data_IF_068761060847
#
_entry.id   IF_068761060847
#
_cell.length_a   1.000
_cell.length_b   1.000
_cell.length_c   1.000
_cell.angle_alpha   90.00
_cell.angle_beta   90.00
_cell.angle_gamma   90.00
#
_symmetry.space_group_name_H-M   'P 1'
#
loop_
_entity.id
_entity.type
_entity.pdbx_description
1 polymer ?
#
# COMPACT_ATOMS: atom_id res chain seq x y z
N UNK A 1 -66.65 21.38 -63.30
CA UNK A 1 -67.93 21.84 -62.58
C UNK A 1 -67.67 23.11 -61.57
N UNK A 2 -67.57 24.60 -61.77
CA UNK A 2 -67.63 25.54 -60.79
C UNK A 2 -66.79 26.07 -59.95
N UNK A 3 -66.49 27.02 -60.81
CA UNK A 3 -66.15 28.65 -59.41
C UNK A 3 -67.46 29.37 -59.37
N UNK A 4 -67.55 30.35 -58.64
CA UNK A 4 -66.59 31.05 -57.40
C UNK A 4 -66.77 31.17 -56.06
N UNK A 5 -65.92 32.36 -55.84
CA UNK A 5 -66.53 33.98 -55.12
C UNK A 5 -65.70 34.40 -54.42
N UNK A 6 -65.43 35.74 -54.90
CA UNK A 6 -64.75 36.70 -53.84
C UNK A 6 -65.33 37.27 -52.75
N UNK A 7 -64.51 37.48 -51.90
CA UNK A 7 -64.55 39.23 -51.22
C UNK A 7 -63.36 39.83 -50.34
N UNK A 8 -63.78 41.22 -50.84
CA UNK A 8 -62.23 41.92 -50.03
C UNK A 8 -63.00 42.45 -48.27
N UNK A 9 -61.75 42.27 -47.73
CA UNK A 9 -62.29 42.78 -46.11
C UNK A 9 -60.36 43.57 -46.08
N UNK A 10 -60.80 44.61 -45.08
CA UNK A 10 -59.62 45.96 -44.94
C UNK A 10 -59.46 45.83 -43.63
N UNK A 11 -58.37 46.73 -43.66
CA UNK A 11 -57.48 47.14 -42.65
C UNK A 11 -56.70 46.94 -41.74
N UNK A 12 -55.55 46.94 -40.96
CA UNK A 12 -55.49 48.10 -40.09
C UNK A 12 -53.44 47.83 -40.16
N UNK A 13 -52.99 48.86 -40.23
CA UNK A 13 -52.18 49.31 -39.71
C UNK A 13 -51.19 48.84 -38.67
N UNK A 14 -50.46 48.44 -37.97
CA UNK A 14 -49.24 48.35 -37.13
C UNK A 14 -48.20 48.32 -36.93
N UNK A 15 -47.30 49.51 -36.65
CA UNK A 15 -46.05 49.70 -36.73
C UNK A 15 -45.29 48.81 -35.59
N UNK A 16 -44.49 47.75 -36.33
CA UNK A 16 -43.38 47.27 -35.06
C UNK A 16 -42.28 47.92 -34.91
N UNK A 17 -41.53 47.96 -33.22
CA UNK A 17 -40.60 49.04 -33.32
C UNK A 17 -38.97 47.81 -33.67
N UNK A 18 -37.87 48.37 -33.66
CA UNK A 18 -36.78 48.31 -34.66
C UNK A 18 -36.62 47.13 -33.54
N UNK A 19 -35.90 46.38 -34.52
CA UNK A 19 -34.93 45.25 -33.45
C UNK A 19 -33.70 45.28 -32.85
N UNK A 20 -34.01 44.63 -31.56
CA UNK A 20 -32.56 44.91 -30.53
C UNK A 20 -31.63 44.58 -30.98
N UNK A 21 -30.65 45.65 -31.19
CA UNK A 21 -29.05 44.79 -31.30
C UNK A 21 -28.74 43.59 -30.09
N UNK A 22 -28.49 42.10 -30.80
CA UNK A 22 -28.23 41.31 -30.32
C UNK A 22 -26.22 41.40 -29.73
N UNK A 23 -25.85 42.07 -28.56
CA UNK A 23 -24.83 41.86 -27.63
C UNK A 23 -24.34 40.61 -27.68
N UNK A 24 -23.76 40.11 -27.86
CA UNK A 24 -22.82 38.16 -28.06
C UNK A 24 -21.99 38.61 -27.21
N UNK A 25 -22.10 37.71 -26.20
CA UNK A 25 -21.04 37.88 -24.92
C UNK A 25 -20.11 37.03 -25.45
N UNK A 26 -18.85 37.35 -24.83
CA UNK A 26 -17.60 36.25 -25.59
C UNK A 26 -17.89 34.71 -24.80
N UNK A 27 -17.45 34.08 -25.45
CA UNK A 27 -16.96 32.50 -25.31
C UNK A 27 -16.84 32.35 -24.02
N UNK A 28 -17.00 31.28 -23.12
CA UNK A 28 -16.23 30.60 -21.63
C UNK A 28 -15.05 31.00 -21.83
N UNK A 29 -13.94 31.16 -20.69
CA UNK A 29 -13.05 31.02 -21.19
C UNK A 29 -12.19 29.45 -20.87
N UNK A 30 -12.10 28.46 -21.39
CA UNK A 30 -11.85 26.79 -21.03
C UNK A 30 -10.71 26.91 -20.28
N UNK A 31 -10.79 27.50 -18.83
CA UNK A 31 -9.58 27.08 -17.73
C UNK A 31 -8.75 25.82 -18.14
N UNK A 32 -8.01 24.92 -19.10
CA UNK A 32 -7.25 24.49 -19.00
C UNK A 32 -6.09 24.63 -17.72
N UNK A 33 -7.07 23.05 -17.09
CA UNK A 33 -5.62 22.83 -15.53
C UNK A 33 -4.29 22.40 -16.12
N UNK A 34 -3.71 22.69 -16.74
CA UNK A 34 -2.30 21.64 -17.15
C UNK A 34 -2.00 21.10 -15.90
N UNK A 35 -2.80 19.42 -15.95
CA UNK A 35 -2.43 18.47 -15.38
C UNK A 35 -1.13 17.98 -15.13
N UNK A 36 0.10 18.59 -14.42
CA UNK A 36 1.66 18.50 -14.34
C UNK A 36 1.35 17.09 -14.21
N UNK A 37 2.16 16.64 -15.56
CA UNK A 37 1.86 14.82 -15.69
C UNK A 37 3.34 14.36 -14.04
N UNK A 38 2.26 14.28 -13.05
CA UNK A 38 2.96 13.74 -12.13
C UNK A 38 4.10 12.37 -12.33
N UNK A 39 5.43 11.75 -11.68
CA UNK A 39 6.21 10.77 -12.24
C UNK A 39 4.88 9.48 -11.74
N UNK A 40 4.84 8.37 -12.24
CA UNK A 40 4.40 7.04 -11.87
C UNK A 40 4.94 7.44 -10.28
N UNK A 41 3.83 6.52 -9.06
CA UNK A 41 4.31 6.49 -8.03
C UNK A 41 4.40 4.91 -7.29
N UNK A 42 5.21 4.42 -7.44
CA UNK A 42 4.85 3.21 -6.57
C UNK A 42 5.54 2.83 -5.62
N UNK A 43 4.36 2.13 -4.70
CA UNK A 43 4.96 2.01 -3.32
C UNK A 43 5.44 0.72 -2.81
N UNK A 44 6.73 0.54 -2.22
CA UNK A 44 7.20 -0.65 -1.75
C UNK A 44 7.29 -0.79 -0.20
N UNK A 45 6.88 -1.74 -0.06
CA UNK A 45 6.88 -1.87 2.11
C UNK A 45 7.95 -2.50 2.04
N UNK A 46 8.58 -2.62 3.01
CA UNK A 46 9.73 -3.66 4.07
C UNK A 46 8.82 -4.98 4.67
N UNK A 47 9.54 -5.62 4.83
CA UNK A 47 9.41 -7.18 5.38
C UNK A 47 9.86 -6.88 6.65
N UNK A 48 10.29 -8.07 7.58
CA UNK A 48 10.64 -8.17 9.10
C UNK A 48 12.04 -7.53 8.57
N UNK A 49 12.94 -7.43 9.46
CA UNK A 49 14.56 -6.83 9.47
C UNK A 49 15.13 -5.51 9.59
N UNK A 50 13.77 -4.83 9.24
CA UNK A 50 14.25 -3.07 9.74
C UNK A 50 13.43 -2.73 10.92
N UNK A 51 12.86 -3.22 11.51
CA UNK A 51 12.41 -2.93 12.84
C UNK A 51 13.37 -1.98 14.02
N UNK A 52 13.05 -1.35 14.61
CA UNK A 52 13.85 -0.40 15.60
C UNK A 52 13.06 -0.30 16.72
N UNK A 53 13.81 0.21 18.27
CA UNK A 53 12.93 1.09 19.52
C UNK A 53 13.02 2.14 18.63
N UNK A 54 11.60 2.98 18.96
CA UNK A 54 11.46 4.41 18.58
C UNK A 54 10.76 4.59 17.24
N UNK A 55 10.77 3.53 16.09
CA UNK A 55 10.37 2.92 15.18
C UNK A 55 9.01 4.25 15.05
N UNK A 56 8.19 4.44 15.77
CA UNK A 56 6.99 4.67 15.80
C UNK A 56 6.71 6.25 16.49
N UNK A 57 8.09 7.38 16.65
CA UNK A 57 8.09 8.07 17.55
C UNK A 57 7.66 8.93 16.64
N UNK A 58 7.73 9.55 15.77
CA UNK A 58 7.56 10.50 14.78
C UNK A 58 5.95 10.61 14.43
N UNK A 59 5.43 9.51 13.95
CA UNK A 59 4.13 9.60 13.18
C UNK A 59 3.02 9.14 14.22
N UNK A 60 3.46 8.51 15.84
CA UNK A 60 2.50 8.31 17.10
C UNK A 60 1.24 9.14 16.54
N UNK A 61 1.78 10.67 17.44
CA UNK A 61 0.37 11.43 17.09
C UNK A 61 -0.05 11.83 15.77
N UNK A 62 -0.08 11.56 14.95
CA UNK A 62 -1.21 11.60 13.89
C UNK A 62 -2.29 11.65 14.35
N UNK A 63 -3.52 11.86 13.59
CA UNK A 63 -4.41 11.11 14.02
C UNK A 63 -5.37 10.23 13.44
N UNK A 64 -4.98 9.42 12.52
CA UNK A 64 -5.54 8.25 11.48
C UNK A 64 -4.53 7.19 12.35
N UNK A 65 -3.15 7.45 12.61
CA UNK A 65 -2.01 6.43 13.32
C UNK A 65 -2.73 6.56 14.61
N UNK A 66 -3.23 7.08 15.42
CA UNK A 66 -3.89 7.02 16.77
C UNK A 66 -4.89 6.18 16.64
N UNK A 67 -5.73 6.08 15.77
CA UNK A 67 -6.60 5.42 15.57
C UNK A 67 -6.29 3.94 14.98
N UNK A 68 -5.59 3.76 14.34
CA UNK A 68 -4.88 2.57 14.42
C UNK A 68 -4.44 1.89 15.15
N UNK A 69 -3.75 2.71 16.50
CA UNK A 69 -2.73 2.13 17.46
C UNK A 69 -4.13 1.49 18.54
N UNK A 70 -5.28 1.91 18.46
CA UNK A 70 -6.17 2.06 19.21
C UNK A 70 -7.10 0.66 18.93
N UNK A 71 -6.89 0.27 17.52
CA UNK A 71 -7.72 -0.29 17.41
C UNK A 71 -6.85 -1.71 16.98
N UNK A 72 -5.57 -1.56 16.98
CA UNK A 72 -4.46 -2.73 17.20
C UNK A 72 -4.30 -3.42 18.26
N UNK A 73 -3.97 -2.19 19.33
CA UNK A 73 -4.17 -2.42 21.32
C UNK A 73 -5.37 -3.77 21.45
N UNK A 74 -7.04 -3.20 20.51
CA UNK A 74 -8.03 -4.34 20.88
C UNK A 74 -8.02 -5.88 20.21
N UNK A 75 -7.11 -5.63 18.99
CA UNK A 75 -6.85 -6.99 17.98
C UNK A 75 -5.72 -7.79 18.80
N UNK A 76 -4.25 -7.46 19.33
CA UNK A 76 -3.55 -8.02 19.50
C UNK A 76 -3.60 -8.23 20.72
N UNK A 77 -3.95 -7.60 22.00
CA UNK A 77 -4.67 -7.65 23.24
C UNK A 77 -3.27 -7.07 24.15
N UNK A 78 -2.17 -6.57 23.21
CA UNK A 78 -1.38 -5.93 23.95
C UNK A 78 -0.79 -4.51 24.09
N UNK A 79 -0.09 -3.63 24.14
CA UNK A 79 0.21 -2.32 23.75
C UNK A 79 1.97 -2.45 22.90
N UNK A 80 1.25 -2.27 21.53
CA UNK A 80 2.25 -2.22 20.51
C UNK A 80 2.96 -1.07 20.56
N UNK A 81 2.22 0.34 20.65
CA UNK A 81 2.96 1.44 20.45
C UNK A 81 4.13 1.12 21.77
N UNK A 82 3.65 0.86 23.19
CA UNK A 82 4.85 0.85 23.92
C UNK A 82 5.84 -0.18 23.37
N UNK A 83 5.52 -1.20 22.76
CA UNK A 83 6.50 -1.96 22.93
C UNK A 83 7.49 -1.38 21.60
N UNK A 84 6.73 -0.58 20.61
CA UNK A 84 7.43 0.07 19.41
C UNK A 84 8.24 1.07 19.66
N UNK A 85 8.02 1.85 21.37
CA UNK A 85 8.85 2.94 21.68
C UNK A 85 9.31 2.86 22.52
N UNK A 86 9.44 1.67 23.77
CA UNK A 86 10.51 1.75 24.75
C UNK A 86 11.03 0.16 24.91
N UNK A 87 10.52 -0.66 23.65
CA UNK A 87 10.97 -2.41 23.80
C UNK A 87 10.68 -3.09 24.87
N UNK A 88 11.35 -3.94 25.57
CA UNK A 88 13.07 -4.43 24.67
C UNK A 88 13.15 -4.79 23.13
N UNK A 89 14.64 -4.51 23.18
CA UNK A 89 14.84 -5.06 21.51
C UNK A 89 14.27 -6.08 20.95
N UNK A 90 15.09 -7.74 21.38
CA UNK A 90 14.44 -8.76 22.13
C UNK A 90 13.04 -9.28 21.71
N UNK A 91 12.40 -8.74 22.14
CA UNK A 91 10.92 -9.14 22.15
C UNK A 91 10.75 -8.43 20.82
N UNK A 92 10.80 -6.89 20.81
CA UNK A 92 10.40 -6.72 19.29
C UNK A 92 11.05 -7.60 17.63
N UNK A 93 12.01 -7.99 18.40
CA UNK A 93 12.40 -9.14 16.95
C UNK A 93 12.07 -10.26 17.24
N UNK A 94 10.86 -11.02 18.03
CA UNK A 94 10.24 -11.86 18.08
C UNK A 94 9.35 -11.65 16.96
N UNK A 95 9.24 -12.66 16.04
CA UNK A 95 8.23 -13.12 14.87
C UNK A 95 7.20 -12.71 15.58
N UNK A 96 6.38 -13.30 16.42
CA UNK A 96 4.97 -12.84 16.56
C UNK A 96 4.60 -11.27 16.94
N UNK A 97 5.68 -10.64 17.59
CA UNK A 97 5.32 -9.24 17.63
C UNK A 97 5.90 -7.97 16.79
N UNK A 98 7.34 -8.81 15.87
CA UNK A 98 7.66 -7.63 14.58
C UNK A 98 6.89 -7.94 13.74
N UNK A 99 5.99 -8.81 13.45
CA UNK A 99 4.90 -8.87 12.06
C UNK A 99 3.85 -7.95 12.57
N UNK A 100 3.28 -7.71 13.37
CA UNK A 100 2.29 -6.81 13.86
C UNK A 100 2.60 -5.02 13.95
N UNK A 101 4.01 -4.91 14.57
CA UNK A 101 4.80 -3.78 14.45
C UNK A 101 5.31 -3.58 12.70
N UNK A 102 6.17 -4.28 11.68
CA UNK A 102 6.14 -3.83 10.77
C UNK A 102 5.13 -3.73 9.99
N UNK A 103 4.29 -3.86 10.06
CA UNK A 103 3.22 -4.27 8.89
C UNK A 103 1.96 -2.79 9.69
N UNK A 104 1.90 -2.09 11.38
CA UNK A 104 1.41 -1.05 12.03
C UNK A 104 2.35 0.04 11.16
N UNK A 105 3.66 -0.28 11.41
CA UNK A 105 4.52 0.89 10.72
C UNK A 105 4.56 1.35 9.36
N UNK A 106 4.22 0.60 8.32
CA UNK A 106 4.34 0.41 6.91
C UNK A 106 3.42 1.36 6.46
N UNK A 107 2.08 1.06 7.40
CA UNK A 107 0.66 2.50 6.92
C UNK A 107 0.77 3.54 8.07
N UNK A 108 1.45 3.25 8.92
CA UNK A 108 2.19 5.08 9.28
C UNK A 108 2.64 5.73 8.67
N UNK A 109 3.80 4.84 7.88
CA UNK A 109 4.26 5.89 7.12
C UNK A 109 3.82 6.43 5.66
N UNK A 110 2.47 5.49 5.59
CA UNK A 110 1.69 5.86 4.11
C UNK A 110 1.13 7.03 4.71
N UNK A 111 0.81 7.28 6.20
CA UNK A 111 -0.04 8.43 6.70
C UNK A 111 0.69 9.62 6.77
N UNK A 112 2.35 9.76 7.03
CA UNK A 112 3.39 10.77 6.81
C UNK A 112 3.12 11.01 5.39
N UNK A 113 3.39 9.92 4.40
CA UNK A 113 3.46 10.03 3.32
C UNK A 113 2.24 11.64 2.34
N UNK A 114 1.07 10.78 2.98
CA UNK A 114 -0.29 11.70 2.97
C UNK A 114 -0.39 13.06 3.07
N UNK A 115 0.43 12.90 4.20
CA UNK A 115 0.49 14.21 4.57
C UNK A 115 1.93 15.43 3.71
N UNK A 116 2.72 14.46 3.48
CA UNK A 116 4.46 15.59 3.05
C UNK A 116 3.67 15.69 1.26
N UNK A 117 3.27 14.42 0.88
CA UNK A 117 2.99 14.52 -0.48
C UNK A 117 1.69 13.27 -0.99
N UNK A 118 0.69 14.29 -1.04
CA UNK A 118 -0.71 13.58 -0.93
C UNK A 118 -0.91 13.00 -2.22
N UNK A 119 -0.52 13.78 -3.34
CA UNK A 119 -0.33 12.94 -4.78
C UNK A 119 -0.45 11.91 -4.67
N UNK A 120 1.40 11.72 -4.27
CA UNK A 120 1.99 10.21 -4.47
C UNK A 120 1.14 9.12 -3.17
N UNK A 121 0.49 9.57 -2.52
CA UNK A 121 0.03 8.42 -1.29
C UNK A 121 -1.66 8.38 -2.03
N UNK A 122 -2.26 9.25 -2.92
CA UNK A 122 -3.67 8.94 -3.31
C UNK A 122 -3.43 8.09 -4.88
N UNK A 123 -2.45 7.98 -5.52
CA UNK A 123 -2.62 7.17 -6.67
C UNK A 123 -1.38 6.55 -6.92
N UNK A 124 -0.93 5.82 -5.98
CA UNK A 124 0.17 4.67 -6.61
C UNK A 124 -0.28 4.05 -8.01
N UNK A 125 0.49 3.97 -8.74
CA UNK A 125 0.40 3.02 -9.58
C UNK A 125 0.49 1.37 -9.58
N UNK A 126 1.65 1.46 -8.88
CA UNK A 126 1.69 -0.11 -7.88
C UNK A 126 1.75 -0.39 -6.34
N UNK A 127 1.82 -1.41 -6.39
CA UNK A 127 2.24 -1.92 -4.86
C UNK A 127 2.77 -2.76 -4.61
N UNK A 128 3.85 -3.04 -3.91
CA UNK A 128 4.29 -4.42 -3.63
C UNK A 128 5.09 -4.16 -2.11
N UNK A 129 5.13 -5.61 -1.38
CA UNK A 129 5.82 -5.37 -0.97
C UNK A 129 6.20 -6.91 -0.14
N UNK A 130 7.71 -6.81 0.30
CA UNK A 130 8.92 -8.03 0.60
C UNK A 130 8.24 -8.58 1.70
N UNK A 131 7.70 -9.96 2.05
CA UNK A 131 7.38 -11.05 2.61
C UNK A 131 5.92 -10.63 3.33
N UNK A 132 6.20 -10.30 4.63
CA UNK A 132 5.76 -9.38 5.51
C UNK A 132 5.55 -7.87 4.83
N UNK A 133 5.72 -7.41 4.38
CA UNK A 133 6.06 -6.66 3.65
C UNK A 133 4.24 -6.79 2.44
N UNK A 134 4.28 -7.32 1.52
CA UNK A 134 3.37 -7.76 1.29
C UNK A 134 1.54 -7.13 1.72
N UNK A 135 1.49 -8.05 3.00
CA UNK A 135 0.51 -7.96 4.00
C UNK A 135 -0.13 -6.46 3.81
N UNK A 136 0.90 -5.18 4.08
CA UNK A 136 0.77 -3.61 4.29
C UNK A 136 1.08 -3.21 2.38
N UNK A 137 1.32 -3.94 1.53
CA UNK A 137 1.13 -3.66 -0.04
C UNK A 137 -0.72 -3.82 -0.13
N UNK A 138 -1.09 -5.35 0.24
CA UNK A 138 -2.46 -5.71 0.16
C UNK A 138 -3.73 -4.41 1.02
N UNK A 139 -3.30 -4.38 1.97
CA UNK A 139 -3.86 -3.31 2.90
C UNK A 139 -4.19 -2.02 1.93
N UNK A 140 -3.00 -1.60 1.70
CA UNK A 140 -3.00 -0.24 0.88
C UNK A 140 -4.09 -0.37 -0.87
N UNK A 141 -3.60 -1.52 -1.07
CA UNK A 141 -4.54 -2.10 -2.47
C UNK A 141 -6.24 -1.99 -2.25
N UNK A 142 -6.47 -1.76 -0.65
CA UNK A 142 -7.86 -2.03 -0.50
C UNK A 142 -8.36 -3.46 -0.67
N UNK A 143 -7.42 -4.69 -0.88
CA UNK A 143 -7.63 -5.94 -0.74
C UNK A 143 -8.32 -6.57 0.44
N UNK A 144 -8.15 -5.95 1.66
CA UNK A 144 -8.62 -6.20 2.88
C UNK A 144 -8.34 -4.57 3.71
N UNK A 145 -9.16 -4.74 4.77
CA UNK A 145 -9.18 -3.75 5.59
C UNK A 145 -8.00 -3.67 6.62
N UNK A 146 -7.82 -2.19 7.65
CA UNK A 146 -6.55 -2.68 8.23
C UNK A 146 -7.00 -3.54 9.60
N UNK A 147 -8.27 -4.00 10.20
CA UNK A 147 -8.04 -4.94 10.73
C UNK A 147 -7.88 -6.37 10.45
N UNK A 148 -8.56 -6.52 9.58
CA UNK A 148 -8.46 -7.99 8.91
C UNK A 148 -6.94 -8.26 8.58
N UNK A 149 -6.04 -6.68 8.07
CA UNK A 149 -4.88 -7.11 7.51
C UNK A 149 -3.96 -7.49 8.63
N UNK A 150 -4.56 -6.48 10.29
CA UNK A 150 -4.28 -6.63 11.38
C UNK A 150 -4.01 -8.24 12.04
N UNK A 151 -5.06 -8.90 11.74
CA UNK A 151 -5.98 -10.02 12.11
C UNK A 151 -4.82 -11.32 11.36
N UNK A 152 -4.52 -11.12 9.83
CA UNK A 152 -3.95 -11.83 8.97
C UNK A 152 -2.55 -11.89 9.50
N UNK A 153 -1.71 -10.77 9.95
CA UNK A 153 -0.63 -10.65 10.14
C UNK A 153 -0.42 -11.12 11.27
N UNK A 154 -0.92 -10.76 12.66
CA UNK A 154 -1.06 -11.79 13.48
C UNK A 154 -1.17 -13.21 14.00
N UNK A 155 -1.55 -13.66 13.59
CA UNK A 155 -2.20 -15.34 12.71
C UNK A 155 -0.67 -15.93 12.31
N UNK A 156 0.05 -15.00 11.14
CA UNK A 156 0.97 -15.55 10.30
C UNK A 156 2.05 -15.10 11.59
N UNK A 157 2.49 -14.01 12.19
CA UNK A 157 3.49 -13.84 13.48
C UNK A 157 3.42 -15.43 14.31
N UNK A 158 2.27 -15.62 14.82
CA UNK A 158 2.10 -16.52 15.94
C UNK A 158 2.82 -17.67 15.03
N UNK A 159 2.13 -17.92 14.06
CA UNK A 159 2.02 -19.58 13.39
C UNK A 159 3.51 -19.86 12.82
N UNK A 160 4.59 -18.54 12.62
CA UNK A 160 5.59 -18.66 11.81
C UNK A 160 6.88 -18.67 13.17
N UNK A 161 6.18 -18.35 14.59
CA UNK A 161 7.20 -18.45 15.47
C UNK A 161 6.76 -19.74 16.41
N UNK A 162 5.77 -20.27 16.23
CA UNK A 162 5.80 -21.29 16.99
C UNK A 162 6.04 -22.54 15.85
N UNK A 163 6.33 -22.66 14.64
CA UNK A 163 6.95 -23.59 13.74
C UNK A 163 8.84 -23.17 13.70
N UNK A 164 9.27 -22.44 14.19
CA UNK A 164 10.60 -21.67 14.79
C UNK A 164 11.03 -22.54 15.97
N UNK A 165 10.00 -22.87 17.16
CA UNK A 165 10.15 -23.59 18.59
C UNK A 165 9.94 -24.70 18.31
N UNK A 166 9.39 -25.58 17.04
CA UNK A 166 9.27 -26.72 16.85
C UNK A 166 10.85 -27.20 16.25
N UNK A 167 11.15 -26.59 15.39
CA UNK A 167 12.08 -26.83 14.44
C UNK A 167 13.43 -25.81 14.79
N UNK A 168 14.72 -26.36 15.13
CA UNK A 168 15.89 -24.98 14.73
C UNK A 168 16.33 -25.00 13.58
N UNK A 169 16.18 -23.34 13.57
CA UNK A 169 16.56 -23.01 11.62
C UNK A 169 16.89 -21.74 11.58
N UNK A 170 17.84 -22.01 10.42
CA UNK A 170 18.53 -19.98 10.01
C UNK A 170 18.46 -20.24 8.73
N UNK A 171 18.64 -18.67 8.31
CA UNK A 171 18.33 -18.35 6.87
C UNK A 171 19.78 -17.52 7.02
N UNK A 172 20.60 -17.29 6.05
CA UNK A 172 21.55 -17.38 5.42
C UNK A 172 21.28 -16.20 4.09
N UNK A 173 22.67 -14.68 4.24
CA UNK A 173 22.45 -14.36 3.05
C UNK A 173 23.64 -14.38 2.10
N UNK A 174 23.22 -15.11 1.01
CA UNK A 174 24.21 -15.10 -0.34
C UNK A 174 24.82 -14.13 -1.47
N UNK A 175 25.85 -13.52 -1.32
CA UNK A 175 26.24 -12.95 -2.83
C UNK A 175 27.05 -13.24 -3.29
N UNK A 176 27.14 -13.05 -4.93
CA UNK A 176 28.20 -13.12 -5.76
C UNK A 176 27.92 -14.67 -6.41
N UNK A 177 27.34 -15.91 -5.88
CA UNK A 177 27.47 -16.83 -7.08
C UNK A 177 25.73 -16.90 -7.83
N UNK A 178 25.96 -17.43 -8.98
CA UNK A 178 24.68 -17.83 -9.42
C UNK A 178 23.89 -18.64 -9.01
N UNK A 179 22.62 -18.77 -9.27
CA UNK A 179 21.35 -19.83 -9.14
C UNK A 179 21.97 -20.95 -8.61
N UNK A 180 22.38 -21.95 -10.44
CA UNK A 180 22.30 -23.12 -10.37
C UNK A 180 23.98 -23.64 -9.27
N UNK A 181 25.12 -23.15 -9.05
CA UNK A 181 25.67 -22.94 -7.89
C UNK A 181 25.25 -23.42 -6.92
N UNK A 182 24.52 -22.43 -6.58
CA UNK A 182 24.08 -22.11 -5.06
C UNK A 182 23.00 -23.36 -4.94
N UNK A 183 22.47 -23.53 -6.00
CA UNK A 183 21.41 -24.91 -5.51
C UNK A 183 22.10 -26.24 -5.13
N UNK A 184 23.28 -26.50 -6.24
CA UNK A 184 24.31 -27.35 -5.73
C UNK A 184 24.97 -27.58 -4.46
N UNK A 185 25.26 -26.24 -3.80
CA UNK A 185 25.71 -25.91 -2.53
C UNK A 185 24.43 -26.39 -1.32
N UNK A 186 23.44 -26.45 -1.52
CA UNK A 186 22.41 -26.58 -0.57
C UNK A 186 22.31 -27.82 -0.88
N UNK A 187 22.03 -28.79 -2.30
CA UNK A 187 22.25 -30.50 -2.66
C UNK A 187 23.50 -30.72 -1.45
N UNK A 188 24.75 -30.63 -1.89
CA UNK A 188 25.64 -30.93 -0.92
C UNK A 188 25.97 -30.92 0.58
N UNK A 189 25.24 -29.83 1.07
CA UNK A 189 25.05 -29.88 2.57
C UNK A 189 24.22 -30.36 3.61
N UNK A 190 23.23 -30.99 2.17
CA UNK A 190 22.17 -31.93 2.81
C UNK A 190 22.79 -33.53 3.28
N UNK A 191 22.58 -33.90 4.42
CA UNK A 191 23.45 -35.18 4.60
C UNK A 191 22.05 -36.20 5.24
N UNK A 192 21.08 -36.15 5.37
CA UNK A 192 20.11 -37.23 6.02
C UNK A 192 18.77 -36.20 5.24
N UNK A 193 17.71 -37.78 4.93
CA UNK A 193 16.56 -36.96 4.22
C UNK A 193 15.56 -36.18 4.71
N UNK A 194 15.54 -35.57 5.80
CA UNK A 194 15.29 -35.27 6.82
C UNK A 194 15.53 -33.39 6.54
N UNK A 195 16.77 -33.66 6.14
CA UNK A 195 17.81 -32.04 6.30
C UNK A 195 17.26 -31.27 4.95
N UNK A 196 16.54 -29.90 5.05
CA UNK A 196 16.21 -28.76 4.35
C UNK A 196 17.28 -27.64 4.33
N UNK A 197 17.54 -27.54 2.97
CA UNK A 197 18.44 -26.29 2.63
C UNK A 197 18.37 -25.90 0.89
N UNK A 198 17.53 -24.75 1.24
CA UNK A 198 16.80 -24.37 -0.01
C UNK A 198 17.36 -22.72 -0.29
N UNK A 199 17.09 -22.32 -1.36
CA UNK A 199 17.02 -20.89 -1.83
C UNK A 199 15.53 -20.48 -1.13
N UNK A 200 15.43 -19.57 -0.25
CA UNK A 200 14.44 -19.15 -0.19
C UNK A 200 13.51 -17.46 -0.55
N UNK A 201 14.92 -16.64 -1.06
CA UNK A 201 14.43 -15.12 -1.79
C UNK A 201 15.21 -15.18 -2.41
N UNK A 202 14.80 -14.38 -3.56
CA UNK A 202 15.52 -13.61 -4.57
C UNK A 202 15.78 -12.18 -4.58
N UNK A 203 16.49 -11.73 -3.63
CA UNK A 203 17.02 -10.29 -3.31
C UNK A 203 17.45 -9.50 -4.81
N UNK A 204 17.73 -9.67 -5.37
CA UNK A 204 18.72 -8.76 -6.42
C UNK A 204 19.50 -9.84 -7.63
N UNK A 205 20.39 -9.86 -8.42
CA UNK A 205 21.05 -10.20 -9.23
C UNK A 205 22.08 -11.17 -8.75
N UNK A 206 22.10 -12.40 -8.53
CA UNK A 206 23.10 -13.14 -7.67
C UNK A 206 23.02 -12.58 -6.68
N UNK A 207 22.17 -12.27 -5.51
CA UNK A 207 21.79 -11.87 -4.35
C UNK A 207 20.86 -12.76 -3.77
N UNK A 208 20.60 -13.54 -2.74
CA UNK A 208 19.71 -14.92 -2.22
C UNK A 208 19.80 -14.51 -1.20
N UNK A 209 18.72 -15.27 -0.70
CA UNK A 209 18.81 -16.10 1.14
C UNK A 209 18.77 -17.67 0.93
N UNK A 210 19.02 -18.11 1.53
CA UNK A 210 19.04 -19.57 1.73
C UNK A 210 18.64 -19.59 3.02
N UNK A 211 17.35 -20.77 3.32
CA UNK A 211 17.07 -21.11 4.55
C UNK A 211 16.77 -22.64 4.63
N UNK A 212 17.07 -22.98 5.59
CA UNK A 212 17.34 -24.76 6.11
C UNK A 212 17.10 -24.76 7.80
N UNK A 213 17.69 -26.13 8.47
CA UNK A 213 17.64 -26.30 9.21
C UNK A 213 19.03 -26.52 9.93
N UNK A 214 19.03 -25.91 11.16
CA UNK A 214 20.53 -26.02 12.06
C UNK A 214 21.15 -27.21 12.14
#
# INVERSE_FOLDING_TARGET
>A
EMLPALTQGTSAASSAPPPASSSTAPPPVEVRVEEKSTLAVGLLFPGQGSQYVKMLSEVKDLPAVKSMLETAQKILGYDILKLCLEGPEDQLENTKFCQPAMFIAGLAALELLRQDNPEAARRPQAVAGLSLGEYTALTVAGVFDFETGLKLVKLRGEAMQEAAEVCPQMMISVAGLDKPTLDKLCEECMSGPDDVCQVANFLFPNGFSCAGRL
#
